data_IF_029151980312
#
_entry.id   IF_029151980312
#
_cell.length_a   1.000
_cell.length_b   1.000
_cell.length_c   1.000
_cell.angle_alpha   90.00
_cell.angle_beta   90.00
_cell.angle_gamma   90.00
#
_symmetry.space_group_name_H-M   'P 1'
#
loop_
_entity.id
_entity.type
_entity.pdbx_description
1 polymer ?
#
# COMPACT_ATOMS: atom_id res chain seq x y z
N UNK A 1 -22.33 -4.43 5.36
CA UNK A 1 -21.48 -3.46 6.18
C UNK A 1 -20.31 -3.84 5.80
N UNK A 2 -19.27 -3.60 5.21
CA UNK A 2 -17.86 -3.90 4.78
C UNK A 2 -16.90 -4.03 5.53
N UNK A 3 -16.01 -5.29 5.75
CA UNK A 3 -15.41 -5.93 6.53
C UNK A 3 -14.59 -4.83 7.61
N UNK A 4 -14.14 -4.86 8.71
CA UNK A 4 -13.28 -3.87 9.31
C UNK A 4 -11.48 -5.02 9.47
N UNK A 5 -11.50 -5.14 8.33
CA UNK A 5 -10.32 -6.41 8.21
C UNK A 5 -8.83 -5.62 7.33
N UNK A 6 -7.89 -5.30 8.01
CA UNK A 6 -6.78 -4.67 7.20
C UNK A 6 -6.34 -5.84 6.96
N UNK A 7 -5.01 -5.43 5.47
CA UNK A 7 -4.46 -6.40 5.08
C UNK A 7 -3.31 -5.59 5.14
N UNK A 8 -1.83 -6.32 4.71
CA UNK A 8 -1.10 -5.76 4.32
C UNK A 8 -0.55 -5.09 3.08
N UNK A 9 0.02 -4.22 2.75
CA UNK A 9 0.27 -3.71 1.37
C UNK A 9 0.76 -4.56 0.75
N UNK A 10 1.55 -5.61 0.41
CA UNK A 10 1.50 -6.62 -0.25
C UNK A 10 0.03 -7.46 -0.25
N UNK A 11 -0.71 -7.62 0.07
CA UNK A 11 -2.14 -8.24 -0.13
C UNK A 11 -2.70 -7.67 -0.85
N UNK A 12 -2.89 -6.46 -0.63
CA UNK A 12 -3.70 -5.16 -1.15
C UNK A 12 -3.41 -5.03 -2.70
N UNK A 13 -2.12 -5.03 -2.83
CA UNK A 13 -1.30 -4.96 -3.96
C UNK A 13 -1.73 -5.95 -4.83
N UNK A 14 -1.65 -7.50 -3.92
CA UNK A 14 -2.04 -8.70 -5.07
C UNK A 14 -3.30 -9.14 -5.58
N UNK A 15 -4.55 -9.01 -4.43
CA UNK A 15 -5.68 -8.45 -4.89
C UNK A 15 -6.16 -7.24 -5.52
N UNK A 16 -5.47 -6.25 -6.29
CA UNK A 16 -5.54 -5.42 -7.20
C UNK A 16 -4.96 -6.26 -8.33
N UNK A 17 -4.03 -7.26 -8.47
CA UNK A 17 -3.65 -7.40 -9.77
C UNK A 17 -2.36 -6.68 -10.28
N UNK A 18 -1.99 -5.78 -9.14
CA UNK A 18 -0.88 -5.02 -9.88
C UNK A 18 0.59 -5.61 -9.15
N UNK A 19 1.90 -5.55 -9.84
CA UNK A 19 2.86 -5.69 -9.70
C UNK A 19 3.45 -4.49 -8.33
N UNK A 20 4.88 -4.60 -8.11
CA UNK A 20 5.45 -3.67 -7.60
C UNK A 20 5.86 -2.63 -8.20
N UNK A 21 6.46 -2.77 -9.03
CA UNK A 21 6.30 -1.63 -10.28
C UNK A 21 5.13 -1.09 -10.91
N UNK A 22 4.44 -1.59 -11.23
CA UNK A 22 3.07 -1.21 -11.67
C UNK A 22 2.62 -0.39 -10.41
N UNK A 23 2.60 -0.75 -9.04
CA UNK A 23 1.98 0.27 -7.87
C UNK A 23 3.07 1.44 -7.83
N UNK A 24 4.22 1.61 -7.74
CA UNK A 24 5.54 2.05 -8.03
C UNK A 24 5.29 3.19 -8.76
N UNK A 25 4.85 3.20 -10.18
CA UNK A 25 4.64 4.01 -10.89
C UNK A 25 3.29 4.61 -10.86
N UNK A 26 2.35 3.89 -10.34
CA UNK A 26 0.89 4.79 -10.06
C UNK A 26 1.33 5.43 -9.19
N UNK A 27 2.34 5.47 -7.96
CA UNK A 27 2.28 6.75 -6.93
C UNK A 27 3.45 7.73 -7.23
N UNK A 28 4.39 7.20 -7.62
CA UNK A 28 5.38 8.36 -8.26
C UNK A 28 6.77 7.41 -7.45
N UNK A 29 6.75 5.94 -6.99
CA UNK A 29 7.82 5.26 -6.51
C UNK A 29 8.57 4.38 -6.83
N UNK A 30 9.72 4.09 -6.88
CA UNK A 30 10.21 3.00 -6.98
C UNK A 30 9.71 1.49 -6.97
N UNK A 31 9.74 0.69 -7.97
CA UNK A 31 9.28 -0.82 -7.10
C UNK A 31 10.29 -0.92 -6.06
N UNK A 32 11.45 -1.05 -5.88
CA UNK A 32 11.99 -1.06 -4.71
C UNK A 32 11.59 -0.71 -3.45
N UNK A 33 10.92 0.52 -3.31
CA UNK A 33 10.61 1.49 -2.75
C UNK A 33 9.22 0.55 -2.05
N UNK A 34 8.47 0.15 -3.36
CA UNK A 34 7.30 -0.98 -3.09
C UNK A 34 7.64 -1.78 -2.07
N UNK A 35 8.41 -2.74 -2.21
CA UNK A 35 9.31 -3.92 -1.69
C UNK A 35 9.70 -3.55 -0.36
N UNK A 36 10.46 -2.61 -0.29
CA UNK A 36 10.88 -2.22 1.41
C UNK A 36 9.51 -1.68 1.97
N UNK A 37 8.58 -1.65 1.44
CA UNK A 37 6.89 -0.91 2.37
C UNK A 37 6.60 -2.47 2.36
N UNK A 38 6.60 -3.30 1.94
CA UNK A 38 5.56 -4.74 1.94
C UNK A 38 7.01 -5.14 2.73
N UNK A 39 8.24 -5.47 3.21
CA UNK A 39 9.03 -5.90 3.40
C UNK A 39 9.19 -5.69 5.43
N UNK A 40 9.15 -4.51 5.35
CA UNK A 40 9.38 -3.50 6.84
C UNK A 40 7.90 -2.42 6.95
N UNK A 41 7.00 -3.01 7.87
CA UNK A 41 6.02 -2.49 8.15
C UNK A 41 6.62 -0.78 8.88
N UNK A 42 7.62 -0.69 9.33
CA UNK A 42 7.70 0.43 10.11
C UNK A 42 8.45 1.44 8.81
N UNK A 43 8.87 1.07 7.93
CA UNK A 43 8.94 1.94 7.21
C UNK A 43 7.88 2.91 6.32
N UNK A 44 7.05 1.55 5.85
CA UNK A 44 4.93 1.98 5.59
C UNK A 44 5.06 2.85 6.96
N UNK A 45 4.91 2.60 7.66
CA UNK A 45 4.14 3.67 8.48
C UNK A 45 4.51 4.83 9.37
N UNK A 46 5.93 4.89 8.55
CA UNK A 46 6.93 6.60 9.00
C UNK A 46 6.32 7.24 7.13
N UNK A 47 5.33 6.78 6.48
CA UNK A 47 5.13 7.39 5.23
C UNK A 47 3.82 8.47 5.74
N UNK A 48 4.21 9.70 4.66
CA UNK A 48 3.01 11.04 4.98
C UNK A 48 1.77 9.95 4.65
N UNK A 49 0.79 11.12 5.14
CA UNK A 49 -0.62 10.24 5.06
C UNK A 49 -0.90 10.71 3.87
N UNK A 50 -0.61 11.46 3.14
CA UNK A 50 -0.98 12.34 2.23
C UNK A 50 -0.02 11.59 0.91
N UNK A 51 0.82 10.24 0.92
CA UNK A 51 1.54 9.31 0.26
C UNK A 51 0.77 7.92 0.54
N UNK A 52 0.20 7.88 2.03
CA UNK A 52 -0.56 6.50 2.12
C UNK A 52 -1.67 6.98 1.37
N UNK A 53 -2.89 7.79 1.30
CA UNK A 53 -3.96 8.52 0.79
C UNK A 53 -3.67 7.94 -0.86
N UNK A 54 -2.68 8.29 -1.66
CA UNK A 54 -2.29 8.15 -2.90
C UNK A 54 -1.95 6.03 -3.20
N UNK A 55 -1.53 5.74 -2.14
CA UNK A 55 -1.52 4.15 -1.92
C UNK A 55 -2.77 3.58 -2.21
N UNK A 56 -3.85 4.18 -1.14
CA UNK A 56 -4.83 3.51 -1.08
C UNK A 56 -5.75 3.42 -2.21
N UNK A 57 -5.71 4.59 -3.08
CA UNK A 57 -6.24 5.52 -4.18
C UNK A 57 -6.05 4.73 -5.17
N UNK A 58 -4.44 4.02 -5.30
CA UNK A 58 -4.24 3.33 -6.27
C UNK A 58 -4.83 1.91 -6.60
N UNK A 59 -4.55 1.46 -4.94
CA UNK A 59 -5.18 0.08 -4.71
C UNK A 59 -6.93 0.27 -4.68
N UNK A 60 -7.73 1.17 -5.03
CA UNK A 60 -9.13 1.16 -4.95
C UNK A 60 -9.58 0.76 -3.23
N UNK A 61 -9.05 0.88 -1.73
CA UNK A 61 -9.26 0.86 -0.71
C UNK A 61 -9.34 2.16 -0.25
N UNK A 62 -9.80 2.14 0.99
CA UNK A 62 -9.23 2.92 2.23
C UNK A 62 -8.17 2.88 3.04
N UNK A 63 -7.59 4.13 3.43
CA UNK A 63 -6.33 3.94 4.10
C UNK A 63 -6.04 2.99 5.45
N UNK A 64 -7.39 2.72 5.90
CA UNK A 64 -8.01 1.84 7.32
C UNK A 64 -8.14 0.84 6.96
N UNK A 65 -8.03 0.65 5.68
CA UNK A 65 -7.98 -1.28 5.19
C UNK A 65 -6.44 -1.19 4.94
N UNK A 66 -5.64 -0.96 5.07
CA UNK A 66 -3.54 -0.61 5.16
C UNK A 66 -3.36 -1.31 6.73
N UNK A 67 -2.90 -1.91 6.51
CA UNK A 67 -2.32 -2.85 8.06
C UNK A 67 -0.88 -2.25 8.35
N UNK A 68 -1.01 -1.06 9.57
CA UNK A 68 0.33 -0.36 9.50
C UNK A 68 0.98 -0.87 11.14
N UNK A 69 0.43 -2.09 11.78
CA UNK A 69 1.42 -2.51 12.73
C UNK A 69 0.35 -2.09 14.14
#
# INVERSE_FOLDING_TARGET
>A
MLDQKQFTLKQLRNLSGMSQEELGEAVGLSSRTIGTYEKDINSLKNVSYAKLQEIAKALDVSVDNIFLG
#
